data_IF_601608985233
#
_entry.id   IF_601608985233
#
_cell.length_a   1.000
_cell.length_b   1.000
_cell.length_c   1.000
_cell.angle_alpha   90.00
_cell.angle_beta   90.00
_cell.angle_gamma   90.00
#
_symmetry.space_group_name_H-M   'P 1'
#
loop_
_entity.id
_entity.type
_entity.pdbx_description
1 polymer ?
#
# COMPACT_ATOMS: atom_id res chain seq x y z
N UNK A 1 76.34 -27.43 25.79
CA UNK A 1 74.64 -28.26 25.92
C UNK A 1 74.13 -27.91 26.49
N UNK A 2 73.11 -26.81 26.44
CA UNK A 2 71.90 -26.03 27.06
C UNK A 2 70.11 -26.37 26.12
N UNK A 3 69.20 -27.70 26.94
CA UNK A 3 68.39 -28.14 26.16
C UNK A 3 67.45 -27.60 26.57
N UNK A 4 66.82 -26.87 25.46
CA UNK A 4 65.42 -26.05 25.36
C UNK A 4 64.02 -27.13 25.22
N UNK A 5 63.14 -27.38 26.03
CA UNK A 5 62.29 -27.57 25.68
C UNK A 5 60.82 -26.72 25.39
N UNK A 6 60.85 -26.84 24.09
CA UNK A 6 59.61 -26.04 23.33
C UNK A 6 58.30 -26.72 23.81
N UNK A 7 57.55 -26.36 24.53
CA UNK A 7 55.90 -26.64 24.82
C UNK A 7 55.38 -26.09 23.53
N UNK A 8 54.61 -27.06 22.46
CA UNK A 8 53.57 -26.30 21.55
C UNK A 8 52.13 -26.80 22.12
N UNK A 9 51.85 -25.25 22.54
CA UNK A 9 50.41 -24.77 22.68
C UNK A 9 49.45 -25.02 21.75
N UNK A 10 48.86 -26.53 21.66
CA UNK A 10 47.94 -26.83 20.77
C UNK A 10 46.58 -26.27 20.52
N UNK A 11 46.53 -24.85 20.46
CA UNK A 11 45.15 -23.68 20.22
C UNK A 11 44.21 -24.91 19.01
N UNK A 12 43.12 -25.58 19.61
CA UNK A 12 41.74 -25.68 18.85
C UNK A 12 41.05 -24.93 18.04
N UNK A 13 41.53 -24.15 17.30
CA UNK A 13 40.57 -23.36 16.23
C UNK A 13 38.73 -23.51 16.26
N UNK A 14 37.98 -23.23 17.23
CA UNK A 14 36.76 -23.75 16.84
C UNK A 14 36.31 -22.80 15.72
N UNK A 15 36.22 -23.81 14.73
CA UNK A 15 35.56 -23.26 13.31
C UNK A 15 33.96 -22.60 14.10
N UNK A 16 33.37 -21.75 13.77
CA UNK A 16 32.17 -20.88 14.12
C UNK A 16 31.36 -21.86 12.93
N UNK A 17 30.84 -23.08 13.47
CA UNK A 17 29.72 -23.18 12.63
C UNK A 17 28.88 -22.33 12.37
N UNK A 18 28.80 -22.35 10.50
CA UNK A 18 28.00 -21.65 9.82
C UNK A 18 26.37 -21.74 11.10
N UNK A 19 25.60 -20.71 11.25
CA UNK A 19 24.49 -21.07 11.59
C UNK A 19 23.45 -22.02 10.48
N UNK A 20 22.93 -22.43 10.18
CA UNK A 20 22.20 -23.14 9.05
C UNK A 20 21.30 -22.03 8.62
N UNK A 21 21.52 -22.08 7.24
CA UNK A 21 20.68 -20.95 6.18
C UNK A 21 19.38 -21.21 6.31
N UNK A 22 18.78 -19.84 7.01
CA UNK A 22 17.36 -20.06 6.74
C UNK A 22 16.60 -20.41 5.82
N UNK A 23 15.94 -21.39 5.67
CA UNK A 23 14.81 -21.98 4.48
C UNK A 23 13.86 -21.27 4.29
N UNK A 24 13.29 -19.95 4.94
CA UNK A 24 12.21 -19.14 4.77
C UNK A 24 12.70 -18.36 3.82
N UNK A 25 11.85 -17.95 3.13
CA UNK A 25 11.69 -17.02 1.94
C UNK A 25 10.49 -16.34 2.50
N UNK A 26 10.41 -15.02 2.77
CA UNK A 26 9.31 -13.93 3.05
C UNK A 26 9.35 -12.83 1.95
N UNK A 27 7.71 -12.60 0.98
CA UNK A 27 6.87 -11.86 0.29
C UNK A 27 6.32 -10.91 1.11
N UNK A 28 6.44 -9.91 0.54
CA UNK A 28 5.74 -8.79 1.09
C UNK A 28 5.62 -7.85 -0.42
N UNK A 29 3.84 -7.58 -0.62
CA UNK A 29 3.30 -6.73 -1.74
C UNK A 29 2.59 -5.78 -0.25
N UNK A 30 2.14 -4.60 -1.78
CA UNK A 30 1.80 -3.11 -0.78
C UNK A 30 0.79 -2.49 -1.63
N UNK A 31 0.81 -1.62 -1.28
CA UNK A 31 0.12 -0.69 -2.33
C UNK A 31 0.14 0.98 -1.35
N UNK A 32 0.60 2.00 -2.31
CA UNK A 32 0.71 3.15 -1.61
C UNK A 32 -0.34 4.44 -2.46
N UNK A 33 -1.40 4.88 -1.86
CA UNK A 33 -2.23 6.21 -2.51
C UNK A 33 -2.08 7.23 -2.20
N UNK A 34 -1.95 8.15 -3.18
CA UNK A 34 -1.47 9.37 -3.14
C UNK A 34 -2.77 10.11 -4.08
N UNK A 35 -2.89 11.64 -3.59
CA UNK A 35 -3.71 12.49 -4.58
C UNK A 35 -2.48 13.16 -5.46
N UNK A 36 -2.30 13.66 -6.50
CA UNK A 36 -1.54 14.86 -7.22
C UNK A 36 -2.20 15.78 -7.09
N UNK A 37 -1.49 17.20 -6.96
CA UNK A 37 -1.90 18.32 -7.13
C UNK A 37 -1.65 18.77 -8.37
N UNK A 38 -1.88 20.60 -8.16
CA UNK A 38 -1.74 21.31 -9.72
C UNK A 38 -0.20 20.88 -10.26
N UNK A 39 1.00 20.70 -9.69
CA UNK A 39 2.29 20.50 -10.10
C UNK A 39 2.79 18.97 -9.81
N UNK A 40 1.83 18.34 -9.44
CA UNK A 40 2.03 16.29 -9.20
C UNK A 40 2.50 16.26 -8.13
N UNK A 41 2.83 17.12 -7.32
CA UNK A 41 2.80 16.91 -5.93
C UNK A 41 2.11 16.32 -4.83
N UNK A 42 2.52 15.23 -4.28
CA UNK A 42 1.29 14.76 -2.91
C UNK A 42 0.60 15.74 -2.58
N UNK A 43 -0.84 16.06 -2.46
CA UNK A 43 -1.59 17.11 -1.81
C UNK A 43 -1.97 16.64 -0.23
N UNK A 44 -2.18 17.33 0.68
CA UNK A 44 -3.06 16.75 1.71
C UNK A 44 -4.91 16.02 1.69
N UNK A 45 -5.53 15.08 1.99
CA UNK A 45 -6.16 14.42 1.64
C UNK A 45 -6.53 13.71 2.92
N UNK A 46 -8.03 13.24 3.13
CA UNK A 46 -9.13 12.45 4.35
C UNK A 46 -8.10 10.84 3.51
N UNK A 47 -7.18 10.22 3.99
CA UNK A 47 -7.23 8.86 3.33
C UNK A 47 -8.05 7.61 4.00
N UNK A 48 -8.62 8.50 5.74
CA UNK A 48 -9.08 7.09 6.37
C UNK A 48 -10.78 7.20 6.16
N UNK A 49 -11.36 8.31 5.34
CA UNK A 49 -13.07 8.34 5.18
C UNK A 49 -13.60 7.72 3.78
N UNK A 50 -12.86 6.50 3.57
CA UNK A 50 -13.23 5.29 2.71
C UNK A 50 -14.50 4.45 3.47
N UNK A 51 -15.15 3.56 2.39
CA UNK A 51 -15.77 3.31 2.82
C UNK A 51 -15.18 1.85 4.10
N UNK A 52 -15.73 1.34 5.05
CA UNK A 52 -15.56 0.23 5.66
C UNK A 52 -15.34 -0.98 5.17
N UNK A 53 -14.44 -1.55 4.37
CA UNK A 53 -14.05 -2.30 3.44
C UNK A 53 -13.36 -3.40 3.92
N UNK A 54 -13.06 -3.36 5.45
CA UNK A 54 -12.28 -4.47 5.94
C UNK A 54 -12.95 -5.26 6.69
N UNK A 55 -12.66 -6.89 6.87
CA UNK A 55 -13.36 -7.83 8.00
C UNK A 55 -13.53 -7.51 9.56
N UNK A 56 -14.44 -7.18 10.28
CA UNK A 56 -14.50 -7.22 11.99
C UNK A 56 -13.37 -7.62 12.47
N UNK A 57 -12.59 -9.02 12.40
CA UNK A 57 -11.58 -9.40 12.98
C UNK A 57 -10.20 -8.53 13.03
N UNK A 58 -10.11 -7.28 12.10
CA UNK A 58 -9.27 -6.47 12.22
C UNK A 58 -8.94 -5.81 12.78
N UNK A 59 -7.98 -5.72 13.53
CA UNK A 59 -7.84 -4.77 14.46
C UNK A 59 -7.75 -3.29 13.97
N UNK A 60 -8.24 -2.82 14.87
CA UNK A 60 -8.32 -0.70 13.98
C UNK A 60 -7.63 -0.50 15.42
N UNK A 61 -6.88 1.08 15.13
CA UNK A 61 -6.18 1.18 16.35
C UNK A 61 -7.15 2.58 16.66
N UNK A 62 -7.48 2.38 17.98
CA UNK A 62 -8.30 3.06 18.84
C UNK A 62 -8.32 4.28 19.19
N UNK A 63 -8.91 5.43 17.99
CA UNK A 63 -8.29 6.79 18.60
C UNK A 63 -9.93 7.57 18.23
N UNK A 64 -9.94 8.56 18.98
CA UNK A 64 -11.40 9.32 18.39
C UNK A 64 -11.21 10.09 17.33
N UNK A 65 -11.89 10.00 16.25
CA UNK A 65 -11.79 10.49 14.75
C UNK A 65 -10.33 10.71 14.12
N UNK A 66 -10.31 8.93 14.13
CA UNK A 66 -9.09 8.78 12.92
C UNK A 66 -9.18 9.32 11.60
N UNK A 67 -11.06 9.10 10.92
CA UNK A 67 -10.92 9.99 9.89
C UNK A 67 -10.80 10.92 9.35
N UNK A 68 -11.04 12.13 10.33
CA UNK A 68 -11.04 13.52 9.98
C UNK A 68 -9.23 13.67 9.89
N UNK A 69 -8.52 12.43 10.72
CA UNK A 69 -6.96 12.96 9.83
C UNK A 69 -6.56 12.85 8.46
N UNK A 70 -5.36 14.17 8.14
CA UNK A 70 -5.21 14.31 6.64
C UNK A 70 -3.66 13.57 6.50
N UNK A 71 -3.58 12.93 5.29
CA UNK A 71 -2.22 11.76 5.23
C UNK A 71 -2.14 12.49 3.75
N UNK A 72 -0.63 12.57 3.16
CA UNK A 72 0.13 12.70 1.96
C UNK A 72 -0.58 11.17 1.18
N UNK A 73 -0.22 10.26 2.12
CA UNK A 73 0.17 8.92 1.08
C UNK A 73 -0.88 7.67 2.36
N UNK A 74 -1.78 7.38 1.41
CA UNK A 74 -2.69 5.95 2.25
C UNK A 74 -1.51 5.07 2.24
N UNK A 75 -1.07 4.14 3.01
CA UNK A 75 -0.81 2.86 2.97
C UNK A 75 -1.80 1.70 3.01
N UNK A 76 -2.09 1.13 1.43
CA UNK A 76 -3.48 0.69 1.48
C UNK A 76 -3.54 -1.11 1.60
N UNK A 77 -2.88 -2.24 1.40
CA UNK A 77 -2.82 -3.22 2.30
C UNK A 77 -1.17 -4.22 1.66
N UNK A 78 -0.31 -3.42 2.43
CA UNK A 78 0.94 -4.15 2.67
C UNK A 78 0.46 -5.81 3.40
N UNK A 79 0.77 -6.64 2.88
CA UNK A 79 0.36 -7.75 3.05
C UNK A 79 1.94 -8.92 3.42
N UNK A 80 2.59 -9.03 4.64
CA UNK A 80 3.87 -10.40 4.71
C UNK A 80 2.91 -11.82 4.13
N UNK A 81 3.90 -12.61 3.81
CA UNK A 81 3.74 -14.05 3.02
C UNK A 81 4.82 -14.96 3.41
N UNK A 82 4.59 -15.99 4.50
CA UNK A 82 6.03 -16.63 4.24
C UNK A 82 5.98 -17.92 3.73
N UNK A 83 7.34 -18.34 3.42
CA UNK A 83 7.22 -19.76 3.13
C UNK A 83 8.51 -20.72 3.26
N UNK A 84 8.23 -21.74 4.13
CA UNK A 84 9.35 -22.74 4.81
C UNK A 84 9.09 -24.00 4.57
N UNK A 85 9.91 -24.72 4.24
CA UNK A 85 10.07 -26.47 4.77
C UNK A 85 9.53 -26.90 5.89
N UNK A 86 9.85 -26.00 7.00
CA UNK A 86 9.23 -26.76 8.39
C UNK A 86 8.64 -25.76 8.70
N UNK A 87 7.86 -26.75 9.93
CA UNK A 87 7.46 -25.59 11.11
C UNK A 87 8.28 -24.48 11.62
N UNK A 88 8.61 -23.21 11.46
CA UNK A 88 9.12 -21.88 12.10
C UNK A 88 8.75 -21.11 13.19
N UNK A 89 9.22 -21.09 14.35
CA UNK A 89 8.49 -19.98 14.97
C UNK A 89 9.77 -18.04 14.58
N UNK A 90 9.00 -17.43 14.44
CA UNK A 90 9.70 -16.05 14.24
C UNK A 90 8.82 -14.73 14.54
N UNK A 91 10.32 -14.17 15.02
CA UNK A 91 9.28 -12.12 15.53
C UNK A 91 9.68 -11.60 13.90
N UNK A 92 8.60 -10.42 13.64
CA UNK A 92 8.30 -9.32 12.68
C UNK A 92 8.65 -8.17 13.19
N UNK A 93 8.88 -6.95 12.94
CA UNK A 93 8.81 -5.94 13.16
C UNK A 93 9.30 -5.42 11.98
N UNK A 94 7.99 -3.85 12.02
CA UNK A 94 8.31 -3.26 10.47
C UNK A 94 8.05 -1.98 11.43
N UNK A 95 8.58 -0.62 10.66
CA UNK A 95 9.15 0.35 11.11
C UNK A 95 8.10 1.80 10.20
N UNK A 96 7.64 2.62 10.68
CA UNK A 96 7.11 3.38 9.93
C UNK A 96 7.07 4.83 10.31
N UNK A 97 8.48 5.61 9.96
CA UNK A 97 9.13 6.63 10.51
C UNK A 97 8.26 7.96 10.32
N UNK A 98 7.70 7.70 9.17
CA UNK A 98 6.72 9.02 8.50
C UNK A 98 5.17 8.90 8.81
N UNK A 99 4.93 7.61 9.35
CA UNK A 99 3.63 7.41 8.71
C UNK A 99 2.98 6.90 10.56
N UNK A 100 1.59 6.26 10.56
CA UNK A 100 1.54 5.31 11.50
C UNK A 100 0.39 4.39 11.11
N UNK A 101 0.55 2.94 11.78
CA UNK A 101 0.09 1.98 11.63
C UNK A 101 -1.76 1.90 12.15
N UNK A 102 -2.61 1.88 11.58
CA UNK A 102 -4.08 2.17 11.87
C UNK A 102 -5.32 1.14 11.98
N UNK A 103 -4.87 -0.31 10.81
CA UNK A 103 -5.56 -0.88 11.17
C UNK A 103 -4.38 -2.37 10.63
N UNK A 104 -4.37 -3.65 11.16
CA UNK A 104 -3.72 -4.73 11.13
C UNK A 104 -4.42 -6.22 11.85
N UNK A 105 -4.04 -7.25 11.05
CA UNK A 105 -4.29 -8.70 11.82
C UNK A 105 -2.97 -9.84 11.77
N UNK A 106 -3.07 -10.22 11.96
CA UNK A 106 -3.02 -10.88 13.61
C UNK A 106 -2.71 -9.83 14.49
N UNK A 107 -3.06 -9.90 15.52
CA UNK A 107 -3.05 -9.47 17.04
C UNK A 107 -1.49 -9.09 16.87
N UNK A 108 -0.94 -7.54 16.84
CA UNK A 108 0.45 -7.37 17.11
C UNK A 108 0.74 -7.34 18.54
N UNK A 109 2.00 -7.54 19.22
CA UNK A 109 2.65 -7.69 20.47
C UNK A 109 2.70 -6.41 20.89
N UNK A 110 3.59 -5.45 19.56
CA UNK A 110 3.93 -3.91 19.82
C UNK A 110 3.17 -3.61 18.89
N UNK A 111 2.70 -1.72 19.03
CA UNK A 111 2.63 -0.81 18.39
C UNK A 111 3.14 0.63 18.69
N UNK A 112 4.28 0.97 18.04
CA UNK A 112 4.76 2.03 18.39
C UNK A 112 3.72 3.21 17.67
N UNK A 113 3.81 3.69 18.68
CA UNK A 113 2.93 4.83 18.69
C UNK A 113 3.81 6.61 19.91
N UNK A 114 3.90 7.48 18.53
CA UNK A 114 4.41 8.73 19.14
C UNK A 114 2.85 9.24 19.60
N UNK A 115 3.04 10.17 20.39
CA UNK A 115 2.24 10.66 21.14
C UNK A 115 1.39 11.53 19.91
N UNK A 116 0.07 11.39 20.44
CA UNK A 116 -1.24 11.68 19.06
C UNK A 116 -1.29 13.08 19.17
N UNK A 117 -0.84 14.01 18.16
CA UNK A 117 -1.07 15.73 18.59
C UNK A 117 -2.44 15.91 19.16
N UNK A 118 -3.14 16.20 20.17
CA UNK A 118 -4.17 16.35 20.76
C UNK A 118 -4.86 17.52 19.70
N UNK A 119 -4.36 17.90 18.78
CA UNK A 119 -4.73 18.90 17.68
C UNK A 119 -5.15 18.58 16.08
N UNK A 120 -6.09 19.07 15.33
CA UNK A 120 -5.92 18.53 13.76
C UNK A 120 -5.13 19.55 13.11
N UNK A 121 -4.51 20.57 14.10
CA UNK A 121 -3.75 22.20 13.48
C UNK A 121 -2.49 21.29 13.31
N UNK A 122 -2.06 20.57 14.02
CA UNK A 122 -0.62 19.81 13.91
C UNK A 122 -0.11 19.56 12.55
N UNK A 123 0.04 20.13 11.73
CA UNK A 123 0.13 19.90 10.26
C UNK A 123 1.11 18.35 10.37
N UNK A 124 0.74 17.63 9.47
CA UNK A 124 1.68 15.68 9.07
C UNK A 124 2.53 15.68 10.33
N UNK A 125 2.13 15.66 11.12
CA UNK A 125 3.12 15.11 12.36
C UNK A 125 3.17 13.85 12.57
N UNK A 126 2.82 12.83 11.71
CA UNK A 126 3.06 11.12 11.47
C UNK A 126 4.46 11.01 11.80
N UNK A 127 4.50 10.52 13.30
CA UNK A 127 5.92 10.06 12.93
C UNK A 127 6.39 9.03 14.47
N UNK A 128 7.54 7.76 13.53
CA UNK A 128 7.85 6.54 14.83
C UNK A 128 6.98 5.90 14.78
N UNK A 129 5.81 5.46 13.87
CA UNK A 129 4.87 4.49 13.77
C UNK A 129 5.87 3.21 13.58
N UNK A 130 5.56 2.11 14.41
CA UNK A 130 5.57 0.72 14.33
C UNK A 130 4.69 -0.44 14.87
N UNK A 131 4.97 -1.25 14.30
CA UNK A 131 4.40 -2.75 14.50
C UNK A 131 4.74 -3.46 14.62
N UNK A 132 4.74 -4.89 15.64
CA UNK A 132 5.65 -6.09 16.04
C UNK A 132 4.93 -7.24 16.39
N UNK A 133 5.31 -8.49 16.01
CA UNK A 133 4.89 -9.78 16.14
C UNK A 133 5.79 -10.61 17.06
N UNK A 134 5.80 -10.95 17.94
CA UNK A 134 6.80 -11.48 18.82
C UNK A 134 7.13 -12.71 18.57
N UNK A 135 6.21 -13.62 18.26
CA UNK A 135 5.90 -15.08 17.93
C UNK A 135 5.09 -15.43 16.96
N UNK A 136 5.31 -15.26 15.75
CA UNK A 136 4.35 -15.59 14.66
C UNK A 136 4.65 -17.50 14.05
N UNK A 137 4.22 -18.19 14.81
CA UNK A 137 4.04 -19.42 14.28
C UNK A 137 3.78 -19.84 12.58
N UNK A 138 4.81 -20.13 11.57
CA UNK A 138 4.48 -20.01 10.11
C UNK A 138 4.48 -21.83 10.38
N UNK A 139 3.33 -22.46 9.30
CA UNK A 139 2.88 -24.04 9.97
C UNK A 139 2.97 -24.40 8.22
N UNK A 140 3.84 -24.49 7.45
CA UNK A 140 3.58 -25.23 5.51
C UNK A 140 2.60 -26.64 6.13
N UNK A 141 2.32 -26.41 5.36
CA UNK A 141 1.37 -28.12 4.76
C UNK A 141 0.12 -28.07 6.28
N UNK A 142 0.26 -27.41 7.03
CA UNK A 142 -1.28 -27.29 7.85
C UNK A 142 -2.33 -27.01 7.12
N UNK A 143 -3.75 -27.53 7.31
CA UNK A 143 -5.04 -26.69 7.12
C UNK A 143 -5.68 -25.90 8.33
N UNK A 144 -5.25 -24.86 8.40
CA UNK A 144 -6.06 -23.79 9.31
C UNK A 144 -7.09 -22.93 8.70
N UNK A 145 -8.18 -22.87 9.73
CA UNK A 145 -9.12 -22.33 9.51
C UNK A 145 -9.04 -20.37 10.00
N UNK A 146 -9.34 -19.99 8.82
CA UNK A 146 -9.33 -18.54 8.90
C UNK A 146 -10.00 -17.99 9.18
N UNK A 147 -10.66 -16.87 10.17
CA UNK A 147 -11.59 -15.79 10.56
C UNK A 147 -11.87 -15.65 8.97
N UNK A 148 -13.87 -15.50 8.90
CA UNK A 148 -14.72 -15.13 7.56
C UNK A 148 -15.11 -13.66 9.05
N UNK A 149 -15.85 -12.81 8.04
CA UNK A 149 -16.83 -12.10 8.10
C UNK A 149 -18.11 -12.45 7.25
N UNK A 150 -19.29 -11.98 7.62
CA UNK A 150 -20.30 -11.90 6.49
C UNK A 150 -20.34 -10.61 5.90
N UNK A 151 -20.55 -10.89 4.10
CA UNK A 151 -20.09 -9.71 3.38
C UNK A 151 -18.57 -9.99 2.37
N UNK A 152 -18.68 -9.21 1.30
CA UNK A 152 -17.76 -9.44 0.07
C UNK A 152 -16.83 -8.47 0.78
N UNK A 153 -15.18 -9.08 0.84
CA UNK A 153 -14.15 -7.72 1.36
C UNK A 153 -12.70 -8.65 0.54
N UNK A 154 -12.34 -7.43 0.17
CA UNK A 154 -11.03 -7.63 -0.90
C UNK A 154 -10.17 -8.05 -0.07
N UNK A 155 -9.91 -7.78 1.51
CA UNK A 155 -8.75 -8.91 2.16
C UNK A 155 -8.87 -10.31 2.07
N UNK A 156 -9.77 -11.20 1.14
CA UNK A 156 -10.24 -12.42 1.09
C UNK A 156 -9.05 -12.54 -0.05
N UNK A 157 -9.31 -12.16 -1.34
CA UNK A 157 -8.27 -12.18 -2.35
C UNK A 157 -6.50 -12.40 -1.71
N UNK A 158 -6.28 -11.55 -0.99
CA UNK A 158 -5.22 -12.12 -0.32
C UNK A 158 -4.75 -13.00 -0.01
N UNK A 159 -5.48 -14.07 0.27
CA UNK A 159 -5.54 -15.68 0.73
C UNK A 159 -5.38 -16.01 -0.68
N UNK A 160 -5.13 -16.16 -1.71
CA UNK A 160 -4.94 -16.95 -2.68
C UNK A 160 -3.76 -17.11 -3.10
N UNK A 161 -2.66 -17.39 -2.11
CA UNK A 161 -1.33 -17.73 -2.53
C UNK A 161 -1.30 -19.46 -2.18
N UNK A 162 0.72 -19.53 -1.99
CA UNK A 162 1.17 -20.68 -2.13
C UNK A 162 1.70 -20.87 -0.41
N UNK A 163 1.80 -19.62 0.09
CA UNK A 163 2.58 -19.29 1.44
C UNK A 163 1.78 -20.46 2.63
N UNK A 164 2.60 -20.65 3.65
CA UNK A 164 2.65 -20.91 4.60
C UNK A 164 1.17 -20.61 5.70
N UNK A 165 0.35 -21.11 6.34
CA UNK A 165 -0.54 -20.34 7.24
C UNK A 165 0.69 -20.13 8.90
N UNK A 166 -0.32 -18.96 8.94
CA UNK A 166 0.73 -18.99 10.77
C UNK A 166 -0.76 -18.30 11.64
N UNK A 167 0.15 -18.57 12.85
CA UNK A 167 -0.42 -18.43 14.14
C UNK A 167 0.30 -17.64 14.74
N UNK A 168 -0.69 -16.58 15.19
CA UNK A 168 -0.39 -15.72 16.56
C UNK A 168 -0.76 -15.85 17.79
N UNK A 169 -0.80 -16.66 18.70
CA UNK A 169 -1.16 -17.08 19.74
C UNK A 169 -2.87 -17.59 19.23
N UNK A 170 -4.22 -17.05 19.87
CA UNK A 170 -4.95 -17.71 19.34
C UNK A 170 -5.73 -17.48 17.60
N UNK A 171 -4.75 -16.81 17.04
CA UNK A 171 -5.02 -16.23 15.61
C UNK A 171 -4.65 -17.06 14.91
N UNK A 172 -5.22 -17.08 13.70
CA UNK A 172 -4.70 -17.85 12.55
C UNK A 172 -4.93 -17.19 11.09
N UNK A 173 -4.02 -17.06 10.86
CA UNK A 173 -4.10 -16.69 8.82
C UNK A 173 -3.05 -17.15 7.97
N UNK A 174 -2.96 -16.78 6.58
CA UNK A 174 -2.66 -16.86 5.72
C UNK A 174 -1.36 -15.80 5.69
N UNK A 175 -1.56 -14.78 6.15
CA UNK A 175 -0.58 -13.34 5.75
C UNK A 175 -0.83 -12.47 7.18
N UNK A 176 0.48 -11.55 7.18
CA UNK A 176 0.08 -10.85 8.31
C UNK A 176 -0.41 -9.64 7.36
N UNK A 177 -1.12 -8.70 7.78
CA UNK A 177 -1.73 -7.22 7.18
C UNK A 177 -1.35 -6.30 8.44
N UNK A 178 -1.21 -5.22 7.56
CA UNK A 178 -1.27 -4.51 8.01
C UNK A 178 -1.35 -2.92 7.00
N UNK A 179 -2.21 -1.77 7.76
CA UNK A 179 -2.26 -0.72 7.09
C UNK A 179 -2.10 0.68 7.45
N UNK A 180 -1.65 1.67 7.02
CA UNK A 180 -1.59 3.12 7.76
C UNK A 180 -1.65 4.36 7.09
N UNK A 181 -1.19 5.47 7.23
CA UNK A 181 -1.53 6.72 6.68
C UNK A 181 0.08 7.45 7.19
N UNK A 182 0.59 8.03 5.81
CA UNK A 182 1.76 8.23 5.68
C UNK A 182 1.85 10.16 5.59
N UNK A 183 2.97 10.61 5.97
CA UNK A 183 3.01 12.20 5.54
C UNK A 183 4.50 11.77 4.57
N UNK A 184 5.01 11.38 4.34
CA UNK A 184 5.90 11.59 3.45
C UNK A 184 5.70 11.58 1.76
N UNK A 185 6.74 11.82 1.19
CA UNK A 185 6.53 12.62 -0.24
C UNK A 185 6.73 11.19 -1.39
N UNK A 186 5.53 10.48 -2.00
CA UNK A 186 5.67 9.65 -2.78
C UNK A 186 6.58 10.55 -4.13
N UNK A 187 7.32 9.04 -4.94
CA UNK A 187 8.38 10.17 -5.72
C UNK A 187 7.58 10.14 -7.10
N UNK A 188 6.55 9.50 -7.52
CA UNK A 188 6.29 10.43 -8.70
C UNK A 188 5.04 11.18 -9.05
N UNK A 189 5.27 12.06 -9.10
CA UNK A 189 4.87 13.72 -9.57
C UNK A 189 3.96 13.75 -10.98
N UNK A 190 3.18 13.57 -11.21
CA UNK A 190 2.60 13.22 -12.42
C UNK A 190 1.06 14.86 -12.82
N UNK A 191 1.29 14.97 -13.87
CA UNK A 191 0.02 16.24 -14.00
C UNK A 191 -0.04 16.43 -15.43
N UNK A 192 -1.16 17.18 -15.60
CA UNK A 192 -1.41 17.43 -17.13
C UNK A 192 -0.86 18.78 -17.51
N UNK A 193 0.01 18.72 -19.24
CA UNK A 193 -0.05 20.03 -19.44
C UNK A 193 -0.68 20.53 -20.38
N UNK A 194 -0.62 21.74 -20.77
CA UNK A 194 -1.74 22.60 -21.93
C UNK A 194 -2.15 22.18 -23.21
N UNK A 195 -0.83 21.01 -23.55
CA UNK A 195 -0.95 20.26 -24.78
C UNK A 195 -2.11 19.04 -24.43
N UNK A 196 -2.11 18.75 -22.97
CA UNK A 196 -3.24 17.62 -23.06
C UNK A 196 -2.22 16.32 -22.80
N UNK A 197 -0.77 16.62 -22.61
CA UNK A 197 -0.43 15.59 -22.65
C UNK A 197 0.38 15.21 -20.74
N UNK A 198 0.73 14.41 -20.86
CA UNK A 198 0.84 13.90 -18.99
C UNK A 198 2.53 13.80 -18.90
N UNK A 199 2.83 14.96 -17.64
CA UNK A 199 4.38 15.29 -17.66
C UNK A 199 4.28 14.27 -16.07
N UNK A 200 4.99 13.09 -16.20
CA UNK A 200 5.80 12.50 -15.21
C UNK A 200 7.00 12.62 -14.84
N UNK A 201 7.35 13.01 -13.40
CA UNK A 201 8.74 13.62 -12.79
C UNK A 201 8.84 12.57 -11.69
N UNK A 202 9.88 11.75 -11.95
CA UNK A 202 10.31 11.47 -10.60
C UNK A 202 11.79 12.16 -9.67
N UNK A 203 11.07 12.04 -8.67
CA UNK A 203 11.55 13.05 -7.54
C UNK A 203 12.25 12.02 -6.13
N UNK A 204 12.42 10.82 -7.04
CA UNK A 204 13.12 9.80 -6.36
C UNK A 204 14.54 10.19 -6.42
N UNK A 205 15.52 9.10 -5.79
CA UNK A 205 17.11 8.97 -5.87
C UNK A 205 17.21 8.04 -6.64
N UNK A 206 15.93 6.95 -7.27
CA UNK A 206 16.13 5.25 -8.30
C UNK A 206 14.79 5.93 -8.95
N UNK A 207 15.67 5.07 -10.52
CA UNK A 207 14.24 5.23 -11.38
C UNK A 207 13.28 4.76 -11.13
N UNK A 208 12.29 4.87 -11.62
CA UNK A 208 10.97 4.32 -11.53
C UNK A 208 10.66 3.19 -12.93
N UNK A 209 11.21 2.01 -12.32
CA UNK A 209 10.95 0.57 -13.53
C UNK A 209 10.08 0.93 -14.15
N UNK A 210 8.67 0.89 -13.78
CA UNK A 210 7.44 1.03 -15.08
C UNK A 210 6.29 1.85 -14.08
N UNK A 211 5.46 2.30 -15.19
CA UNK A 211 4.76 3.05 -14.45
C UNK A 211 3.44 2.51 -15.71
N UNK A 212 2.22 2.94 -15.29
CA UNK A 212 0.82 2.88 -15.99
C UNK A 212 0.28 4.14 -16.01
N UNK A 213 -0.20 4.43 -17.06
CA UNK A 213 -0.77 5.83 -17.39
C UNK A 213 -2.32 5.50 -17.52
N UNK A 214 -3.50 5.03 -16.52
CA UNK A 214 -4.23 4.65 -16.79
C UNK A 214 -5.87 6.11 -16.49
N UNK A 215 -6.73 5.32 -17.69
CA UNK A 215 -7.81 6.44 -17.80
C UNK A 215 -9.04 5.48 -17.97
N UNK A 216 -9.95 5.71 -17.06
CA UNK A 216 -11.88 5.04 -17.28
C UNK A 216 -13.10 6.42 -17.46
N UNK A 217 -13.47 6.76 -18.51
CA UNK A 217 -14.46 7.31 -18.51
C UNK A 217 -15.81 6.72 -19.02
N UNK A 218 -16.73 6.35 -17.96
CA UNK A 218 -18.00 6.47 -18.48
C UNK A 218 -18.21 4.64 -18.69
N UNK A 219 -16.91 3.87 -18.13
CA UNK A 219 -16.54 2.03 -18.91
C UNK A 219 -15.79 1.93 -19.67
N UNK A 220 -15.16 2.87 -20.34
CA UNK A 220 -14.17 2.83 -22.28
C UNK A 220 -13.08 3.30 -21.31
N UNK A 221 -12.30 2.43 -21.11
CA UNK A 221 -11.23 2.87 -20.54
C UNK A 221 -9.66 2.86 -21.60
N UNK A 222 -8.60 3.24 -21.12
CA UNK A 222 -7.60 3.68 -21.92
C UNK A 222 -6.12 2.99 -21.16
N UNK A 223 -5.31 2.42 -21.64
CA UNK A 223 -3.79 2.24 -20.78
C UNK A 223 -2.43 2.22 -21.79
N UNK A 224 -1.85 2.94 -21.13
CA UNK A 224 -0.27 3.38 -21.36
C UNK A 224 0.94 2.36 -20.62
N UNK A 225 1.95 1.86 -20.94
CA UNK A 225 3.12 1.40 -20.29
C UNK A 225 4.03 2.18 -20.37
N UNK A 226 4.49 2.98 -19.44
CA UNK A 226 5.85 3.63 -19.50
C UNK A 226 6.91 3.36 -18.42
N UNK A 227 8.04 2.79 -19.52
CA UNK A 227 9.25 1.88 -18.33
C UNK A 227 10.34 2.69 -18.18
N UNK A 228 11.60 2.99 -17.27
CA UNK A 228 12.37 3.52 -16.72
C UNK A 228 12.24 4.97 -16.40
N UNK A 229 11.32 5.60 -15.99
CA UNK A 229 11.13 6.49 -16.01
C UNK A 229 12.70 7.46 -14.48
N UNK A 230 13.93 7.66 -15.27
CA UNK A 230 14.96 8.41 -14.69
C UNK A 230 14.31 10.00 -13.50
N UNK A 231 13.78 10.73 -14.44
CA UNK A 231 13.96 12.34 -14.02
C UNK A 231 12.59 12.46 -14.67
N UNK A 232 12.09 12.96 -15.63
CA UNK A 232 10.87 13.70 -16.10
C UNK A 232 10.66 12.78 -17.84
N UNK A 233 9.50 12.45 -17.90
CA UNK A 233 9.23 11.89 -19.26
C UNK A 233 7.52 12.38 -19.46
N UNK A 234 7.55 12.86 -20.51
CA UNK A 234 6.14 12.87 -21.30
C UNK A 234 5.46 12.32 -22.28
N UNK A 235 3.94 12.07 -22.20
CA UNK A 235 3.29 10.78 -22.16
C UNK A 235 2.01 11.23 -22.91
N UNK A 236 1.53 11.16 -24.09
CA UNK A 236 0.30 10.85 -24.37
C UNK A 236 -0.57 10.41 -24.15
N UNK A 237 -1.96 11.33 -23.85
CA UNK A 237 -2.78 10.48 -23.15
C UNK A 237 -3.38 9.00 -23.62
N UNK A 238 -3.54 8.12 -22.97
CA UNK A 238 -4.00 6.58 -23.57
C UNK A 238 -5.33 6.61 -24.62
N UNK A 239 -5.25 5.88 -25.80
CA UNK A 239 -6.76 5.55 -26.57
C UNK A 239 -7.55 5.07 -25.67
N UNK A 240 -8.77 5.54 -25.85
CA UNK A 240 -9.93 5.00 -24.95
C UNK A 240 -10.46 3.61 -25.62
N UNK A 241 -9.53 3.03 -26.12
CA UNK A 241 -10.01 1.58 -26.70
C UNK A 241 -9.02 0.12 -25.92
N UNK A 242 -9.06 0.11 -25.00
CA UNK A 242 -8.48 -1.00 -23.58
C UNK A 242 -8.88 -1.74 -23.57
N UNK A 243 -8.70 -2.61 -23.27
CA UNK A 243 -9.53 -4.13 -22.71
C UNK A 243 -8.78 -4.40 -21.21
N UNK A 244 -9.82 -4.70 -20.83
CA UNK A 244 -9.75 -4.28 -19.36
C UNK A 244 -8.79 -5.85 -18.68
N UNK A 245 -9.29 -6.94 -19.44
CA UNK A 245 -9.07 -8.50 -18.96
C UNK A 245 -7.05 -8.11 -19.21
N UNK A 246 -7.02 -7.81 -20.71
CA UNK A 246 -5.89 -7.50 -21.28
C UNK A 246 -5.02 -7.29 -19.76
N UNK A 247 -5.56 -5.67 -19.78
CA UNK A 247 -4.79 -4.85 -18.70
C UNK A 247 -4.43 -5.69 -17.63
N UNK A 248 -5.58 -6.55 -16.86
CA UNK A 248 -5.49 -7.17 -15.89
C UNK A 248 -4.15 -8.11 -16.05
N UNK A 249 -4.34 -9.45 -17.21
CA UNK A 249 -3.47 -10.02 -17.28
C UNK A 249 -2.11 -9.86 -17.63
N UNK A 250 -0.96 -8.20 -18.45
CA UNK A 250 -0.44 -8.05 -18.68
C UNK A 250 0.08 -6.99 -16.81
N UNK A 251 -0.68 -6.71 -15.91
CA UNK A 251 0.01 -6.14 -14.94
C UNK A 251 0.02 -7.26 -14.09
N UNK A 252 -0.58 -8.20 -13.82
CA UNK A 252 0.24 -9.97 -13.36
C UNK A 252 1.38 -10.10 -14.41
N UNK A 253 1.57 -9.45 -14.99
CA UNK A 253 3.22 -10.42 -15.70
C UNK A 253 3.88 -9.65 -15.22
N UNK A 254 3.94 -8.08 -15.43
CA UNK A 254 5.08 -7.48 -15.08
C UNK A 254 5.32 -7.51 -13.45
N UNK A 255 4.04 -7.66 -12.68
CA UNK A 255 4.21 -7.60 -11.27
C UNK A 255 5.25 -9.40 -10.90
N UNK A 256 4.98 -10.23 -11.58
CA UNK A 256 6.10 -11.27 -11.60
C UNK A 256 6.85 -10.81 -11.89
N UNK A 257 7.31 -9.98 -12.86
CA UNK A 257 8.46 -9.84 -13.29
C UNK A 257 9.96 -9.25 -12.27
N UNK A 258 8.63 -8.32 -11.59
CA UNK A 258 9.56 -7.68 -10.02
C UNK A 258 9.27 -8.00 -9.07
N UNK A 259 8.82 -9.66 -9.00
CA UNK A 259 9.24 -10.57 -8.21
C UNK A 259 8.54 -11.37 -6.95
N UNK A 260 7.07 -10.72 -7.61
CA UNK A 260 6.02 -11.96 -6.92
C UNK A 260 5.76 -13.13 -7.62
N UNK A 261 5.62 -13.98 -7.15
CA UNK A 261 4.82 -15.31 -7.49
C UNK A 261 3.85 -15.34 -8.20
N UNK A 262 3.58 -15.91 -9.45
CA UNK A 262 2.04 -15.95 -10.03
C UNK A 262 0.83 -15.83 -9.17
N UNK A 263 0.74 -16.38 -7.68
CA UNK A 263 -0.47 -16.31 -7.55
C UNK A 263 -0.69 -15.36 -6.16
N UNK A 264 0.42 -14.46 -5.89
CA UNK A 264 0.54 -13.60 -5.29
C UNK A 264 0.63 -12.17 -6.11
N UNK A 265 0.69 -12.29 -7.40
CA UNK A 265 0.40 -11.12 -8.25
C UNK A 265 -0.83 -11.01 -8.86
N UNK A 266 -1.59 -12.56 -9.11
CA UNK A 266 -3.30 -12.86 -9.22
C UNK A 266 -3.92 -12.43 -8.09
N UNK A 267 -3.60 -12.36 -6.26
CA UNK A 267 -4.36 -11.48 -5.23
C UNK A 267 -4.01 -10.32 -5.25
N UNK A 268 -3.29 -10.07 -5.46
CA UNK A 268 -3.01 -8.72 -5.79
C UNK A 268 -3.84 -7.65 -6.61
N UNK A 269 -3.43 -7.85 -7.84
CA UNK A 269 -4.74 -7.39 -8.64
C UNK A 269 -6.57 -7.89 -8.08
N UNK A 270 -6.56 -8.99 -7.82
CA UNK A 270 -7.90 -9.28 -7.44
C UNK A 270 -8.13 -8.69 -5.63
N UNK A 271 -7.75 -8.39 -5.35
CA UNK A 271 -7.61 -7.55 -3.86
C UNK A 271 -8.28 -6.02 -4.68
N UNK A 272 -7.98 -5.55 -5.30
CA UNK A 272 -8.06 -4.04 -6.11
C UNK A 272 -8.58 -4.00 -6.99
N UNK A 273 -9.33 -4.84 -7.77
CA UNK A 273 -10.19 -5.17 -9.37
C UNK A 273 -11.36 -4.08 -9.04
N UNK A 274 -12.14 -4.19 -8.19
CA UNK A 274 -12.75 -2.69 -8.06
C UNK A 274 -12.61 -1.38 -8.26
N UNK A 275 -11.09 -1.14 -7.13
CA UNK A 275 -10.39 0.20 -6.74
C UNK A 275 -9.81 0.87 -7.90
N UNK A 276 -8.88 -0.08 -8.33
CA UNK A 276 -7.92 0.27 -9.29
C UNK A 276 -8.31 0.75 -10.59
N UNK A 277 -9.90 0.18 -10.67
CA UNK A 277 -10.41 0.60 -12.49
C UNK A 277 -11.39 1.50 -12.59
N UNK A 278 -11.83 1.79 -11.49
CA UNK A 278 -13.05 3.13 -11.43
C UNK A 278 -13.00 4.02 -12.32
N UNK A 279 -13.82 4.42 -12.09
CA UNK A 279 -13.64 5.83 -12.91
C UNK A 279 -12.49 7.02 -12.82
N UNK A 280 -12.13 7.66 -13.81
CA UNK A 280 -10.49 8.55 -13.00
C UNK A 280 -9.57 8.13 -13.89
N UNK A 281 -8.88 9.13 -13.59
CA UNK A 281 -7.15 9.26 -14.35
C UNK A 281 -6.03 8.68 -12.99
N UNK A 282 -5.66 7.76 -13.76
CA UNK A 282 -4.56 7.35 -12.63
C UNK A 282 -3.32 7.10 -12.82
N UNK A 283 -2.07 7.23 -12.07
CA UNK A 283 -0.73 5.95 -12.33
C UNK A 283 -0.49 5.26 -11.59
N UNK A 284 -0.52 4.30 -11.77
CA UNK A 284 -0.02 2.89 -11.33
C UNK A 284 1.48 2.67 -11.84
N UNK A 285 2.31 2.92 -10.68
CA UNK A 285 3.81 2.58 -10.79
C UNK A 285 4.63 1.77 -9.89
N UNK A 286 5.85 0.89 -10.20
CA UNK A 286 6.34 0.27 -9.22
C UNK A 286 7.28 1.11 -8.58
N UNK A 287 6.89 0.98 -7.45
CA UNK A 287 7.56 1.74 -6.42
C UNK A 287 8.81 1.09 -6.15
N UNK A 288 10.29 2.19 -6.01
CA UNK A 288 11.73 1.65 -6.07
C UNK A 288 12.28 1.10 -4.91
N UNK A 289 12.38 -0.32 -4.69
CA UNK A 289 12.32 -1.11 -3.59
C UNK A 289 13.44 -0.28 -2.24
N UNK A 290 14.28 0.16 -3.07
CA UNK A 290 15.52 0.92 -1.83
C UNK A 290 14.25 1.89 -0.89
N UNK A 291 13.67 2.48 -2.10
CA UNK A 291 12.53 3.44 -0.91
C UNK A 291 11.39 2.72 0.08
N UNK A 292 10.38 2.03 -0.51
CA UNK A 292 9.68 0.80 0.32
C UNK A 292 11.31 0.37 1.42
N UNK A 293 12.26 0.39 1.75
CA UNK A 293 13.19 -0.41 2.37
C UNK A 293 13.37 0.87 3.68
N UNK A 294 12.99 2.16 2.94
CA UNK A 294 13.29 3.39 3.50
C UNK A 294 12.30 3.97 4.42
N UNK A 295 11.19 4.06 4.05
CA UNK A 295 9.53 4.27 3.91
C UNK A 295 9.48 2.98 5.49
N UNK A 296 9.34 2.19 5.24
CA UNK A 296 8.65 0.67 5.86
C UNK A 296 10.13 -0.40 6.20
N UNK A 297 11.40 0.21 7.38
CA UNK A 297 12.28 -0.70 7.59
C UNK A 297 11.27 -2.17 8.07
N UNK A 298 11.84 -3.24 7.33
CA UNK A 298 11.36 -4.52 7.92
C UNK A 298 12.66 -5.00 8.28
N UNK A 299 12.13 -6.11 9.77
CA UNK A 299 13.19 -6.87 10.31
C UNK A 299 12.59 -8.10 10.79
N UNK A 300 12.90 -9.30 10.52
CA UNK A 300 12.59 -10.33 10.56
C UNK A 300 13.44 -11.14 11.63
N UNK A 301 13.35 -12.15 12.41
CA UNK A 301 14.10 -12.97 13.24
C UNK A 301 13.52 -14.59 13.35
N UNK A 302 13.90 -15.93 12.98
CA UNK A 302 15.57 -15.78 12.14
C UNK A 302 15.47 -14.68 10.80
N UNK A 303 16.53 -14.15 10.37
CA UNK A 303 16.51 -13.61 9.14
C UNK A 303 16.04 -14.25 7.96
N UNK A 304 15.16 -14.15 6.60
CA UNK A 304 14.90 -15.07 5.93
C UNK A 304 16.05 -15.35 5.00
N UNK A 305 16.13 -16.42 4.59
CA UNK A 305 17.45 -16.46 3.08
C UNK A 305 17.02 -15.14 2.44
N UNK A 306 15.65 -14.97 1.96
CA UNK A 306 15.53 -14.23 0.76
C UNK A 306 13.65 -13.24 1.31
N UNK A 307 14.05 -11.97 0.86
CA UNK A 307 12.64 -11.08 1.38
C UNK A 307 12.98 -10.47 0.20
N UNK A 308 11.72 -10.90 -0.56
CA UNK A 308 10.81 -10.10 -2.01
C UNK A 308 9.81 -8.37 -1.53
N UNK A 309 10.03 -7.93 -1.80
CA UNK A 309 9.59 -7.47 -1.60
C UNK A 309 8.86 -5.79 -2.93
N UNK A 310 7.74 -6.17 -3.44
CA UNK A 310 6.91 -5.41 -4.37
C UNK A 310 5.92 -4.19 -4.20
N UNK A 311 5.80 -3.59 -4.03
CA UNK A 311 5.10 -2.06 -3.93
C UNK A 311 4.38 -1.81 -5.01
N UNK A 312 2.62 -1.22 -5.04
CA UNK A 312 2.44 -0.46 -6.23
C UNK A 312 1.97 0.90 -5.74
N UNK A 313 2.40 2.12 -6.27
CA UNK A 313 1.91 3.07 -6.09
C UNK A 313 0.92 3.47 -6.92
N UNK A 314 -0.34 4.11 -6.27
CA UNK A 314 -1.51 4.54 -6.99
C UNK A 314 -1.60 5.95 -6.95
N UNK A 315 -1.54 6.93 -7.57
CA UNK A 315 -1.23 8.16 -7.94
C UNK A 315 -2.96 8.61 -8.66
N UNK A 316 -3.61 9.06 -7.89
CA UNK A 316 -4.92 10.26 -8.35
C UNK A 316 -4.36 11.41 -9.22
N UNK A 317 -5.27 12.17 -10.46
CA UNK A 317 -4.85 12.29 -10.98
C UNK A 317 -5.68 13.51 -11.22
N UNK A 318 -5.62 14.54 -11.46
CA UNK A 318 -6.84 15.40 -11.56
C UNK A 318 -7.00 15.60 -13.04
N UNK A 319 -7.44 14.89 -14.24
CA UNK A 319 -7.32 15.16 -15.80
C UNK A 319 -8.25 16.14 -15.87
N UNK A 320 -8.08 16.86 -17.35
CA UNK A 320 -8.90 17.70 -17.93
C UNK A 320 -10.66 17.31 -17.93
N UNK A 321 -10.73 15.74 -17.97
CA UNK A 321 -11.88 15.26 -18.13
C UNK A 321 -12.87 15.43 -16.73
N UNK A 322 -12.04 14.61 -15.99
CA UNK A 322 -12.66 14.87 -14.38
C UNK A 322 -12.45 16.97 -13.79
N UNK A 323 -11.75 17.37 -14.42
CA UNK A 323 -12.22 18.62 -13.84
C UNK A 323 -13.88 19.05 -14.41
N UNK A 324 -13.60 19.12 -16.12
CA UNK A 324 -15.09 19.05 -16.49
C UNK A 324 -16.22 18.32 -15.77
N UNK A 325 -16.13 17.26 -15.64
CA UNK A 325 -17.28 16.33 -14.84
C UNK A 325 -17.32 16.93 -13.43
N UNK A 326 -16.64 17.05 -12.60
CA UNK A 326 -17.12 17.55 -11.86
C UNK A 326 -17.59 19.13 -11.48
N UNK A 327 -16.98 19.92 -12.43
CA UNK A 327 -17.55 21.20 -12.94
C UNK A 327 -19.07 21.35 -13.32
N UNK A 328 -19.53 20.17 -14.33
CA UNK A 328 -20.65 20.39 -14.76
C UNK A 328 -21.76 20.02 -13.87
N UNK A 329 -21.13 18.53 -13.16
CA UNK A 329 -21.87 18.20 -12.16
C UNK A 329 -22.31 18.97 -10.94
N UNK A 330 -21.18 20.04 -10.63
CA UNK A 330 -21.41 20.94 -9.33
C UNK A 330 -22.57 22.44 -10.18
N UNK A 331 -22.80 22.63 -11.09
CA UNK A 331 -23.53 23.47 -12.03
C UNK A 331 -24.70 22.71 -11.72
N UNK A 332 -25.02 21.60 -12.27
CA UNK A 332 -26.33 20.72 -12.77
C UNK A 332 -26.97 20.49 -11.00
N UNK A 333 -25.90 20.28 -9.72
CA UNK A 333 -26.75 19.99 -8.80
C UNK A 333 -26.87 18.20 -8.79
N UNK A 334 -25.94 17.43 -9.69
CA UNK A 334 -25.61 16.02 -9.78
C UNK A 334 -24.93 15.38 -8.51
N UNK A 335 -25.79 15.01 -7.79
CA UNK A 335 -25.04 14.58 -6.68
C UNK A 335 -24.37 13.28 -6.69
N UNK A 336 -25.33 12.31 -7.75
CA UNK A 336 -24.69 11.27 -8.29
C UNK A 336 -23.48 11.07 -9.15
N UNK A 337 -23.03 11.85 -10.06
CA UNK A 337 -21.79 12.36 -10.53
C UNK A 337 -20.73 12.74 -9.53
N UNK A 338 -20.82 13.54 -8.69
CA UNK A 338 -20.33 13.48 -7.47
C UNK A 338 -19.72 13.02 -6.31
N UNK A 339 -20.40 11.70 -6.18
CA UNK A 339 -20.46 11.06 -5.17
C UNK A 339 -19.87 9.49 -5.70
N UNK A 340 -19.36 9.68 -7.08
CA UNK A 340 -18.69 8.50 -7.22
C UNK A 340 -16.89 8.50 -7.15
N UNK A 341 -16.96 10.36 -6.78
CA UNK A 341 -15.27 10.75 -6.75
C UNK A 341 -15.15 9.93 -5.24
N UNK A 342 -16.18 10.08 -4.43
CA UNK A 342 -15.79 9.28 -3.22
C UNK A 342 -14.59 10.39 -2.49
N UNK A 343 -13.77 10.04 -1.76
CA UNK A 343 -12.96 10.64 -0.27
C UNK A 343 -12.08 11.60 -1.44
N UNK A 344 -12.12 11.50 -2.85
CA UNK A 344 -11.42 11.88 -3.85
C UNK A 344 -11.76 13.36 -3.97
N UNK A 345 -13.07 13.53 -3.73
CA UNK A 345 -14.02 14.31 -4.24
C UNK A 345 -13.09 15.81 -3.66
N UNK A 346 -12.74 16.24 -2.46
CA UNK A 346 -12.70 17.44 -1.53
C UNK A 346 -10.87 17.14 -2.09
N UNK A 347 -9.98 16.33 -2.33
CA UNK A 347 -8.53 17.38 -2.55
C UNK A 347 -8.79 17.59 -4.29
N UNK A 348 -9.53 17.20 -5.19
CA UNK A 348 -9.84 17.89 -6.12
C UNK A 348 -10.36 19.15 -6.63
N UNK A 349 -11.68 19.38 -5.65
CA UNK A 349 -12.36 20.46 -5.84
C UNK A 349 -11.48 21.65 -5.21
N UNK A 350 -10.70 21.21 -4.20
CA UNK A 350 -9.69 22.48 -3.42
C UNK A 350 -8.69 22.47 -4.45
N UNK A 351 -8.06 21.77 -5.42
CA UNK A 351 -7.36 21.86 -6.49
C UNK A 351 -7.74 22.79 -7.31
N UNK A 352 -8.93 22.51 -7.53
CA UNK A 352 -9.63 23.29 -8.52
C UNK A 352 -10.45 24.61 -8.66
N UNK A 353 -9.88 25.24 -7.13
CA UNK A 353 -10.56 26.32 -6.42
C UNK A 353 -12.17 26.59 -6.53
N UNK A 354 -12.60 25.40 -6.73
CA UNK A 354 -14.51 25.17 -6.58
C UNK A 354 -14.93 25.39 -5.63
N UNK A 355 -15.51 26.70 -5.51
CA UNK A 355 -16.25 27.35 -4.15
C UNK A 355 -17.67 26.77 -4.15
N UNK A 356 -18.18 25.63 -4.26
CA UNK A 356 -19.93 25.52 -4.46
C UNK A 356 -20.31 24.80 -3.25
N UNK A 357 -20.99 25.67 -2.57
CA UNK A 357 -21.95 24.87 -1.64
C UNK A 357 -22.44 23.46 -1.26
N UNK A 358 -23.04 23.71 -3.02
CA UNK A 358 -23.31 22.38 -2.98
C UNK A 358 -22.32 20.95 -2.95
N UNK A 359 -21.00 21.38 -3.83
CA UNK A 359 -19.69 20.66 -3.36
C UNK A 359 -19.65 20.34 -1.83
N UNK A 360 -19.59 21.23 -1.40
CA UNK A 360 -19.31 21.41 0.45
C UNK A 360 -20.38 20.60 1.29
N UNK A 361 -21.36 20.26 0.66
CA UNK A 361 -23.14 19.26 1.22
C UNK A 361 -22.24 17.85 1.07
N UNK A 362 -22.03 17.88 -0.34
CA UNK A 362 -21.64 16.33 -1.13
C UNK A 362 -20.33 15.83 -0.29
N UNK A 363 -19.34 16.50 -0.01
CA UNK A 363 -18.08 16.38 1.08
C UNK A 363 -18.57 15.76 1.94
N UNK A 364 -19.34 15.97 2.82
CA UNK A 364 -19.88 16.37 3.98
C UNK A 364 -20.45 15.21 4.15
N UNK A 365 -21.70 15.04 3.25
CA UNK A 365 -22.44 13.59 3.27
C UNK A 365 -21.43 12.27 2.85
N UNK A 366 -20.29 12.30 2.05
CA UNK A 366 -19.10 11.32 2.01
C UNK A 366 -18.51 10.96 3.23
N UNK A 367 -18.23 12.14 3.85
CA UNK A 367 -17.46 11.72 5.00
C UNK A 367 -18.63 11.45 6.29
N UNK A 368 -19.76 11.13 6.64
CA UNK A 368 -20.50 11.18 6.91
C UNK A 368 -20.46 9.68 6.81
N UNK A 369 -20.84 9.08 5.58
CA UNK A 369 -21.42 7.50 5.21
C UNK A 369 -19.85 6.88 5.40
N UNK A 370 -18.95 7.09 5.38
CA UNK A 370 -17.68 6.55 5.85
C UNK A 370 -18.00 6.20 7.56
N UNK A 371 -18.15 7.15 8.23
CA UNK A 371 -18.37 6.76 9.73
C UNK A 371 -19.25 5.88 10.28
N UNK A 372 -20.15 5.26 9.20
CA UNK A 372 -21.27 4.68 9.41
C UNK A 372 -21.13 2.84 9.40
N UNK A 373 -20.40 2.50 8.86
CA UNK A 373 -19.51 1.18 8.51
C UNK A 373 -18.58 0.99 10.02
N UNK A 374 -19.38 0.77 11.49
CA UNK A 374 -18.60 0.46 12.29
C UNK A 374 -19.43 -1.64 12.40
N UNK A 375 -18.35 -2.47 12.53
CA UNK A 375 -18.91 -3.96 12.56
C UNK A 375 -19.61 -3.16 14.36
N UNK A 376 -20.49 -3.77 14.54
CA UNK A 376 -21.77 -4.19 15.33
C UNK A 376 -21.42 -5.32 15.60
N UNK A 377 -20.35 -5.96 16.77
CA UNK A 377 -20.11 -7.03 17.61
C UNK A 377 -21.14 -7.68 17.86
#
# INVERSE_FOLDING_TARGET
>A
MKLAVALILCTTILSAAGLPASDLVTHEWGTFTSVAGKHGEPVAWAPLSGPADLPCFVQRLSTQNLKAFSGLVRMETPVLYFYAARPTTLSVHVDFPKGWITEWYPQAARIGKADFPNSFAAGFAYRNGSIGWDSVQVLPGENLQFPGSKGASHYYAARETDSAPLRVGKQQEKLIFYRGIGSFQAPLWPKYLSDGKIEIRNTGDQPIPLAIVFENRGGQLGYRFVRGIEYLTSVDPPEMNGDLAQLRQQLVGELVEFGLYQKEALAMVETWHHSWFEEGTRIFYIYPRAQVDAVLPLKITPAPSEIARVFVGRVEVLSPWTRQTIQNAADQQDAATLQKFGRFLEPFAAEMKVRSSFIQQMEAAIAQTASRAACVQ
#
